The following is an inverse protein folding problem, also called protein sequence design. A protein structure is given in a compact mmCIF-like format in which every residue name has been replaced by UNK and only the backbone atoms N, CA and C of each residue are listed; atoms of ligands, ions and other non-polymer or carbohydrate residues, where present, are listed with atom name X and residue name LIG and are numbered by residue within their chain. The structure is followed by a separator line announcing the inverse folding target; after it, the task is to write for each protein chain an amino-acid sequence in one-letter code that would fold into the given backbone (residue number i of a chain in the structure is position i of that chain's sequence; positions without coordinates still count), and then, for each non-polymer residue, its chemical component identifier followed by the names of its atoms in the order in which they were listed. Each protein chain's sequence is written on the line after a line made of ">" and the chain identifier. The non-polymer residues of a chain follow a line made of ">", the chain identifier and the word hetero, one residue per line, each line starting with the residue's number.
data_IF_084300658281
#
_entry.id   IF_084300658281
#
_cell.length_a   1.000
_cell.length_b   1.000
_cell.length_c   1.000
_cell.angle_alpha   90.00
_cell.angle_beta   90.00
_cell.angle_gamma   90.00
#
_symmetry.space_group_name_H-M   'P 1'
#
loop_
_entity.id
_entity.type
_entity.pdbx_description
1 polymer ?
#
# COMPACT_ATOMS: atom_id res chain seq x y z
N UNK A 1 4.57 -6.11 -0.90
CA UNK A 1 2.87 -6.48 -1.15
C UNK A 1 2.53 -6.84 0.09
N UNK A 2 3.09 -6.42 0.78
CA UNK A 2 2.37 -7.16 2.61
C UNK A 2 0.99 -6.73 2.72
N UNK A 3 0.86 -5.51 3.08
CA UNK A 3 -0.35 -4.89 3.68
C UNK A 3 -1.50 -5.26 2.91
N UNK A 4 -1.39 -5.25 1.12
CA UNK A 4 -2.81 -5.50 0.73
C UNK A 4 -3.13 -7.11 1.15
N UNK A 5 -2.01 -7.83 1.08
CA UNK A 5 -2.25 -9.09 1.20
C UNK A 5 -2.73 -9.86 2.70
N UNK A 6 -2.64 -8.58 3.71
CA UNK A 6 -3.63 -8.63 5.02
C UNK A 6 -4.65 -7.99 5.33
N UNK A 7 -4.77 -7.20 4.33
CA UNK A 7 -6.37 -6.56 4.23
C UNK A 7 -7.38 -7.28 3.53
N UNK A 8 -7.02 -8.98 2.91
CA UNK A 8 -7.92 -9.64 1.78
C UNK A 8 -7.72 -10.69 3.16
N UNK A 9 -7.07 -10.84 4.11
CA UNK A 9 -7.24 -11.51 5.31
C UNK A 9 -8.41 -11.52 6.33
N UNK A 10 -8.73 -12.39 7.02
CA UNK A 10 -9.46 -12.54 8.39
C UNK A 10 -8.43 -12.27 9.55
N UNK A 11 -8.56 -11.12 10.39
CA UNK A 11 -7.66 -10.48 11.39
C UNK A 11 -7.50 -11.70 12.20
N UNK A 12 -7.76 -12.77 12.45
CA UNK A 12 -7.74 -13.80 13.39
C UNK A 12 -6.55 -15.18 12.66
N UNK A 13 -6.24 -14.66 11.39
CA UNK A 13 -5.33 -14.90 10.87
C UNK A 13 -4.32 -14.55 10.93
N UNK A 14 -4.00 -13.39 11.73
CA UNK A 14 -3.08 -12.43 11.55
C UNK A 14 -2.08 -12.26 13.25
N UNK A 15 -1.00 -11.61 13.47
CA UNK A 15 -0.25 -11.74 14.71
C UNK A 15 -1.53 -10.32 14.99
N UNK A 16 -1.64 -10.21 16.41
CA UNK A 16 -2.43 -9.45 17.19
C UNK A 16 -2.19 -7.92 17.06
N UNK A 17 -0.67 -7.08 16.86
CA UNK A 17 -1.32 -5.92 16.18
C UNK A 17 -0.91 -6.09 15.00
N UNK A 18 -1.11 -6.82 14.07
CA UNK A 18 -1.24 -6.71 12.59
C UNK A 18 -2.85 -7.15 12.38
N UNK A 19 -3.89 -7.73 13.27
CA UNK A 19 -4.97 -7.83 13.25
C UNK A 19 -5.75 -6.91 13.77
N UNK A 20 -5.74 -6.33 14.73
CA UNK A 20 -6.00 -5.24 15.46
C UNK A 20 -6.42 -4.04 14.28
N UNK A 21 -5.30 -3.92 13.70
CA UNK A 21 -5.12 -2.79 12.35
C UNK A 21 -5.60 -2.76 11.71
N UNK A 22 -6.07 -4.64 10.92
CA UNK A 22 -6.18 -4.68 10.03
C UNK A 22 -8.07 -4.65 9.95
N UNK A 23 -8.75 -5.34 10.96
CA UNK A 23 -9.73 -5.01 11.69
C UNK A 23 -10.40 -3.61 11.98
N UNK A 24 -9.50 -2.41 11.84
CA UNK A 24 -9.74 -1.31 12.33
C UNK A 24 -10.17 -1.11 10.48
N UNK A 25 -8.95 -1.19 9.96
CA UNK A 25 -8.90 -0.42 9.17
C UNK A 25 -10.01 -1.36 8.00
N UNK A 26 -10.58 -2.46 7.50
CA UNK A 26 -11.42 -3.20 7.37
C UNK A 26 -12.80 -2.49 7.41
N UNK A 27 -13.20 -1.94 9.41
CA UNK A 27 -14.86 -1.89 9.34
C UNK A 27 -14.47 -0.35 8.94
N UNK A 28 -13.63 0.29 8.71
CA UNK A 28 -13.58 2.25 8.19
C UNK A 28 -13.70 2.01 6.92
N UNK A 29 -13.42 1.33 6.07
CA UNK A 29 -13.37 0.73 4.78
C UNK A 29 -14.18 -0.06 3.90
N UNK A 30 -15.54 -0.50 4.70
CA UNK A 30 -16.34 -1.69 4.45
C UNK A 30 -17.09 -1.06 3.05
N UNK A 31 -16.50 -1.99 2.17
CA UNK A 31 -17.83 -1.36 0.64
C UNK A 31 -16.64 -0.73 -0.48
N UNK A 32 -15.31 -0.74 0.29
CA UNK A 32 -14.28 0.26 -0.79
C UNK A 32 -13.61 -0.87 -1.12
N UNK A 33 -12.44 -0.63 -2.01
CA UNK A 33 -11.51 -2.14 -2.83
C UNK A 33 -10.02 -0.95 -2.86
N UNK A 34 -9.06 -2.17 -1.95
CA UNK A 34 -8.17 -1.98 -2.13
C UNK A 34 -7.31 -2.16 -3.32
N UNK A 35 -6.59 -0.91 -3.80
CA UNK A 35 -5.33 -1.82 -4.67
C UNK A 35 -3.75 -1.07 -4.27
N UNK A 36 -3.18 -2.18 -5.14
CA UNK A 36 -1.60 -1.94 -4.83
C UNK A 36 -1.35 -0.13 -6.35
N UNK A 37 -0.90 0.92 -5.42
CA UNK A 37 -0.08 1.81 -6.33
C UNK A 37 1.37 1.15 -6.35
N UNK A 38 1.98 2.02 -7.32
CA UNK A 38 3.21 2.00 -7.28
C UNK A 38 4.13 3.20 -6.28
N UNK A 39 5.11 2.35 -5.84
CA UNK A 39 5.96 3.24 -5.40
C UNK A 39 6.50 4.73 -6.02
N UNK A 40 6.51 4.74 -7.02
CA UNK A 40 7.28 5.53 -8.13
C UNK A 40 5.94 6.84 -8.01
N UNK A 41 4.70 6.19 -8.15
CA UNK A 41 3.62 6.90 -8.08
C UNK A 41 2.91 7.53 -6.91
N UNK A 42 3.71 7.22 -5.64
CA UNK A 42 2.97 7.77 -4.02
C UNK A 42 3.42 8.66 -3.92
N UNK A 43 2.75 10.19 -4.08
CA UNK A 43 3.97 11.59 -3.64
C UNK A 43 4.00 11.50 -2.62
N UNK A 44 4.02 10.84 -1.50
CA UNK A 44 4.32 10.95 0.02
C UNK A 44 5.75 10.00 -0.13
N UNK A 45 6.56 9.58 -1.09
CA UNK A 45 7.37 8.65 -1.13
C UNK A 45 8.46 9.51 -1.70
N UNK A 46 8.27 10.78 -1.98
CA UNK A 46 8.93 11.83 -2.37
C UNK A 46 9.55 12.31 -1.23
N UNK A 47 8.80 12.46 -0.08
CA UNK A 47 9.52 13.21 1.21
C UNK A 47 9.69 12.52 1.80
N UNK A 48 9.09 10.69 1.65
CA UNK A 48 10.00 9.82 2.57
C UNK A 48 11.48 8.83 2.35
N UNK A 49 11.65 9.58 0.64
CA UNK A 49 13.22 9.48 0.72
C UNK A 49 14.12 10.65 0.53
N UNK A 50 13.91 11.86 0.90
CA UNK A 50 14.17 12.97 1.41
C UNK A 50 14.41 14.03 0.31
N UNK A 51 13.60 13.89 -0.71
CA UNK A 51 13.51 15.06 -2.10
C UNK A 51 13.90 16.37 -1.11
N UNK A 52 14.71 17.32 -1.54
CA UNK A 52 14.96 18.83 -1.37
C UNK A 52 13.41 19.24 -1.39
N UNK A 53 13.06 20.06 -0.22
CA UNK A 53 11.82 21.01 0.12
C UNK A 53 11.93 22.14 -1.36
N UNK A 54 12.76 22.25 -1.72
CA UNK A 54 12.99 22.93 -2.74
C UNK A 54 12.59 22.89 -3.97
N UNK A 55 12.46 21.23 -4.52
CA UNK A 55 12.17 20.67 -5.67
C UNK A 55 10.32 20.61 -5.24
N UNK A 56 9.77 20.30 -4.32
CA UNK A 56 8.80 20.42 -4.07
C UNK A 56 8.10 21.44 -4.79
N UNK A 57 8.67 22.28 -4.48
CA UNK A 57 7.13 23.87 -4.82
C UNK A 57 7.11 23.27 -6.54
N UNK A 58 7.68 22.85 -7.37
CA UNK A 58 7.57 22.49 -9.06
C UNK A 58 7.37 21.39 -9.20
N UNK A 59 6.91 20.47 -8.39
CA UNK A 59 6.55 19.18 -8.60
C UNK A 59 5.34 18.74 -8.64
N UNK A 60 5.06 18.43 -9.89
CA UNK A 60 3.65 18.02 -10.66
C UNK A 60 2.98 16.65 -9.89
N UNK A 61 3.57 15.41 -9.56
CA UNK A 61 3.49 14.29 -8.44
C UNK A 61 2.97 14.60 -7.44
N UNK A 62 3.62 15.40 -6.74
CA UNK A 62 2.96 16.06 -4.81
C UNK A 62 1.65 16.84 -5.38
N UNK A 63 1.68 17.67 -6.28
CA UNK A 63 0.20 18.87 -6.57
C UNK A 63 -0.37 18.01 -6.53
N UNK A 64 -0.72 17.40 -8.03
CA UNK A 64 -1.59 16.75 -8.76
C UNK A 64 -1.80 15.02 -8.99
N UNK A 65 -0.66 14.24 -7.95
CA UNK A 65 -1.14 13.16 -7.82
C UNK A 65 -0.59 12.41 -9.05
N UNK A 66 -0.68 11.20 -8.98
CA UNK A 66 -0.34 10.26 -9.94
C UNK A 66 -1.37 10.64 -11.31
N UNK A 67 -1.19 9.87 -12.75
CA UNK A 67 -2.29 10.52 -13.90
C UNK A 67 -3.28 9.65 -13.85
N UNK A 68 -3.30 8.30 -13.57
CA UNK A 68 -3.84 7.80 -13.07
C UNK A 68 -5.48 7.78 -12.03
N UNK A 69 -5.15 8.42 -11.10
CA UNK A 69 -6.60 9.01 -10.36
C UNK A 69 -7.28 10.02 -11.27
N UNK A 70 -6.43 10.48 -11.95
CA UNK A 70 -7.52 11.38 -13.20
C UNK A 70 -7.68 10.64 -14.21
N UNK A 71 -7.50 10.05 -14.63
CA UNK A 71 -8.10 9.00 -15.64
C UNK A 71 -9.01 7.36 -15.49
N UNK A 72 -9.25 7.29 -13.80
CA UNK A 72 -10.02 6.24 -13.56
C UNK A 72 -9.13 4.92 -13.89
N UNK A 73 -8.10 4.81 -14.25
CA UNK A 73 -7.21 4.07 -14.85
C UNK A 73 -6.05 3.31 -13.85
N UNK A 74 -7.01 2.74 -12.97
CA UNK A 74 -6.18 2.43 -11.90
C UNK A 74 -5.11 0.94 -12.30
N UNK A 75 -3.73 0.83 -11.95
CA UNK A 75 -2.82 0.16 -12.74
C UNK A 75 -2.96 -1.32 -12.09
N UNK A 76 -4.08 -2.32 -13.65
CA UNK A 76 -4.11 -3.55 -12.71
C UNK A 76 -2.84 -4.49 -12.73
N UNK A 77 -2.00 -4.35 -12.00
CA UNK A 77 -0.66 -5.31 -11.75
C UNK A 77 -1.96 -6.49 -10.73
N UNK A 78 -2.29 -7.53 -11.92
CA UNK A 78 -2.62 -9.01 -11.10
C UNK A 78 -1.17 -9.27 -10.44
N UNK A 79 -0.86 -9.51 -8.85
CA UNK A 79 -0.09 -9.73 -8.23
C UNK A 79 -0.02 -12.06 -7.90
N UNK A 80 1.20 -12.28 -8.97
CA UNK A 80 1.42 -13.41 -9.03
C UNK A 80 1.81 -13.96 -7.38
N UNK A 81 0.44 -15.09 -6.98
CA UNK A 81 0.17 -15.41 -5.39
C UNK A 81 1.77 -15.42 -4.78
N UNK A 82 2.46 -16.16 -5.97
CA UNK A 82 3.75 -16.60 -5.14
C UNK A 82 4.76 -15.37 -4.47
N UNK A 83 4.51 -14.27 -5.02
CA UNK A 83 5.21 -13.28 -4.34
C UNK A 83 5.06 -12.77 -2.82
N UNK A 84 3.88 -13.34 -2.32
CA UNK A 84 2.92 -12.68 -1.54
C UNK A 84 3.33 -13.81 -0.36
N UNK A 85 4.21 -15.22 -0.29
CA UNK A 85 4.03 -16.32 0.02
C UNK A 85 5.42 -16.81 0.65
N UNK A 86 6.47 -16.15 -0.22
CA UNK A 86 8.14 -15.76 0.37
C UNK A 86 8.06 -14.65 0.92
N UNK A 87 7.20 -13.48 1.21
CA UNK A 87 7.74 -12.46 2.20
C UNK A 87 7.17 -13.05 3.74
N UNK A 88 6.08 -13.26 3.51
CA UNK A 88 5.11 -14.22 5.40
C UNK A 88 6.34 -14.95 5.50
N UNK A 89 7.08 -15.90 5.07
CA UNK A 89 7.98 -16.81 6.70
C UNK A 89 8.78 -15.65 7.14
N UNK A 90 7.96 -15.46 8.23
CA UNK A 90 8.29 -14.81 9.45
C UNK A 90 9.32 -15.51 9.91
N UNK A 91 10.62 -14.77 10.21
CA UNK A 91 11.74 -15.48 10.85
C UNK A 91 11.02 -16.03 11.90
N UNK A 92 11.69 -17.67 12.32
CA UNK A 92 11.59 -18.63 13.40
C UNK A 92 12.08 -17.59 14.68
N UNK A 93 11.76 -16.76 15.38
CA UNK A 93 12.68 -16.22 16.58
C UNK A 93 13.58 -17.76 17.39
N UNK A 94 14.65 -17.48 17.05
CA UNK A 94 15.91 -18.52 17.87
C UNK A 94 15.81 -17.81 19.40
#
# INVERSE_FOLDING_TARGET
>A
MIVLSWLQKEPYQLKTFVANQVATIQDLTNGYQWRHGSSNENPGDLISRGLDPSKLLGNDMWWKGPLFLGNNEYPNKEIPVHVIVKELKIPSDS
#
